data_IF_627076884897
#
_entry.id   IF_627076884897
#
_cell.length_a   1.000
_cell.length_b   1.000
_cell.length_c   1.000
_cell.angle_alpha   90.00
_cell.angle_beta   90.00
_cell.angle_gamma   90.00
#
_symmetry.space_group_name_H-M   'P 1'
#
loop_
_entity.id
_entity.type
_entity.pdbx_description
1 polymer ?
#
# COMPACT_ATOMS: atom_id res chain seq x y z
N UNK A 1 -7.41 0.12 -0.20
CA UNK A 1 -7.33 -0.26 -1.68
C UNK A 1 -7.98 -0.70 -2.20
N UNK A 2 -8.60 -0.04 -2.95
CA UNK A 2 -9.88 0.03 -3.88
C UNK A 2 -10.54 -0.64 -4.43
N UNK A 3 -10.05 -2.16 -4.50
CA UNK A 3 -10.72 -3.53 -4.47
C UNK A 3 -12.01 -4.11 -4.07
N UNK A 4 -12.04 -3.62 -2.81
CA UNK A 4 -13.01 -4.23 -1.65
C UNK A 4 -12.90 -5.50 -1.52
N UNK A 5 -11.80 -6.66 -1.84
CA UNK A 5 -11.47 -7.89 -1.49
C UNK A 5 -11.43 -7.97 0.24
N UNK A 6 -10.78 -6.98 1.01
CA UNK A 6 -10.66 -7.02 2.50
C UNK A 6 -11.09 -5.82 2.93
N UNK A 7 -11.45 -5.93 4.07
CA UNK A 7 -12.14 -4.89 5.23
C UNK A 7 -10.21 -3.75 5.39
N UNK A 8 -10.27 -2.80 4.93
CA UNK A 8 -9.84 -1.63 5.57
C UNK A 8 -10.32 -0.86 6.58
N UNK A 9 -9.42 -0.84 7.64
CA UNK A 9 -10.00 0.30 8.90
C UNK A 9 -8.92 1.49 8.70
N UNK A 10 -7.74 1.41 8.82
CA UNK A 10 -6.76 2.10 8.60
C UNK A 10 -6.97 3.41 7.19
N UNK A 11 -6.70 4.59 7.50
CA UNK A 11 -6.82 5.63 6.67
C UNK A 11 -5.51 6.10 6.25
N UNK A 12 -4.47 5.51 5.20
CA UNK A 12 -3.66 6.35 4.56
C UNK A 12 -3.91 7.37 3.93
N UNK A 13 -3.04 8.77 3.87
CA UNK A 13 -3.38 9.95 3.23
C UNK A 13 -2.03 10.58 2.99
N UNK A 14 -2.12 10.14 1.46
CA UNK A 14 -1.05 10.85 0.75
C UNK A 14 -0.88 12.57 0.21
N UNK A 15 0.53 13.06 0.64
CA UNK A 15 0.04 14.18 -0.18
C UNK A 15 1.77 14.33 -0.98
N UNK A 16 1.65 15.06 -2.07
CA UNK A 16 2.78 14.91 -3.37
C UNK A 16 3.97 16.62 -2.78
N UNK A 17 3.42 17.24 -1.85
CA UNK A 17 4.22 18.33 -1.42
C UNK A 17 4.38 18.18 0.41
N UNK A 18 5.39 18.56 0.64
CA UNK A 18 6.09 18.42 1.96
C UNK A 18 4.96 19.61 3.07
N UNK A 19 5.21 18.86 4.18
CA UNK A 19 4.41 19.30 5.02
C UNK A 19 4.90 19.26 6.43
N UNK A 20 4.78 20.61 7.60
CA UNK A 20 5.09 20.40 8.55
C UNK A 20 4.45 19.31 9.81
N UNK A 21 5.56 18.46 9.56
CA UNK A 21 4.35 17.60 10.31
C UNK A 21 4.29 18.06 12.20
N UNK A 22 4.47 18.59 12.58
CA UNK A 22 4.56 19.13 14.31
C UNK A 22 3.26 20.43 13.95
N UNK A 23 3.40 20.70 13.06
CA UNK A 23 2.37 21.73 12.35
C UNK A 23 0.70 20.99 12.39
N UNK A 24 1.20 20.15 11.61
CA UNK A 24 -0.14 19.34 11.61
C UNK A 24 -0.66 18.96 12.79
N UNK A 25 0.23 18.09 13.50
CA UNK A 25 -0.10 17.09 14.91
C UNK A 25 -1.26 17.97 15.69
N UNK A 26 -0.10 19.95 15.95
CA UNK A 26 -0.58 20.07 16.55
C UNK A 26 -2.52 20.25 16.37
N UNK A 27 -2.12 21.05 14.83
CA UNK A 27 -4.05 20.79 14.29
C UNK A 27 -4.58 19.89 14.58
N UNK A 28 -4.07 18.81 14.46
CA UNK A 28 -5.02 17.16 14.56
C UNK A 28 -5.32 16.84 16.04
N UNK A 29 -4.89 17.58 17.46
CA UNK A 29 -4.67 17.29 18.41
C UNK A 29 -5.53 18.73 18.72
N UNK A 30 -6.07 19.75 18.64
CA UNK A 30 -6.54 20.57 19.06
C UNK A 30 -8.23 20.54 17.85
N UNK A 31 -8.49 20.09 17.20
CA UNK A 31 -9.38 20.07 15.95
C UNK A 31 -10.38 18.84 16.31
N UNK A 32 -9.27 17.90 16.73
CA UNK A 32 -10.01 16.37 16.35
C UNK A 32 -9.86 15.76 17.27
N UNK A 33 -9.57 16.13 18.54
CA UNK A 33 -9.08 15.42 19.74
C UNK A 33 -7.95 13.84 19.45
N UNK A 34 -7.31 14.20 18.48
CA UNK A 34 -6.35 13.15 17.72
C UNK A 34 -5.38 12.81 18.18
N UNK A 35 -4.95 10.97 19.01
CA UNK A 35 -3.95 10.40 19.60
C UNK A 35 -2.82 10.27 18.72
N UNK A 36 -2.19 11.17 19.14
CA UNK A 36 -0.59 11.18 18.06
C UNK A 36 0.24 10.13 18.72
N UNK A 37 0.80 9.47 18.06
CA UNK A 37 1.94 7.80 17.76
C UNK A 37 3.13 8.38 17.20
N UNK A 38 3.35 9.00 16.46
CA UNK A 38 4.62 9.41 15.70
C UNK A 38 4.24 10.97 14.90
N UNK A 39 5.61 11.55 15.27
CA UNK A 39 5.33 12.84 14.24
C UNK A 39 6.61 13.41 13.82
N UNK A 40 7.18 13.22 12.37
CA UNK A 40 8.37 13.55 11.73
C UNK A 40 8.15 14.57 11.33
N UNK A 41 9.46 15.34 10.21
CA UNK A 41 9.09 16.11 9.15
C UNK A 41 7.83 15.43 7.83
N UNK A 42 7.14 15.53 7.44
CA UNK A 42 6.37 14.90 6.24
C UNK A 42 5.80 13.92 6.74
N UNK A 43 5.56 13.33 7.94
CA UNK A 43 4.98 12.24 8.46
C UNK A 43 4.14 12.45 10.05
N UNK A 44 3.01 11.88 9.80
CA UNK A 44 2.10 12.37 10.87
C UNK A 44 1.47 10.70 11.16
N UNK A 45 1.28 10.05 12.53
CA UNK A 45 0.35 8.83 13.05
C UNK A 45 -0.13 9.07 14.03
N UNK A 46 -1.38 8.36 13.95
CA UNK A 46 -2.44 8.76 15.64
C UNK A 46 -3.07 7.78 15.28
N UNK A 47 -4.68 8.22 16.28
CA UNK A 47 -5.81 7.73 15.91
C UNK A 47 -6.27 9.06 16.34
N UNK A 48 -7.59 8.93 15.54
CA UNK A 48 -9.09 9.62 16.01
C UNK A 48 -10.21 8.98 16.25
N UNK A 49 -10.59 8.98 17.74
CA UNK A 49 -11.20 7.39 18.41
C UNK A 49 -10.81 6.26 17.82
N UNK A 50 -11.11 5.93 17.41
CA UNK A 50 -10.95 4.26 17.27
C UNK A 50 -10.20 4.18 15.60
N UNK A 51 -10.04 5.01 15.04
CA UNK A 51 -9.63 5.20 13.62
C UNK A 51 -8.10 5.25 13.61
N UNK A 52 -7.72 4.47 13.19
CA UNK A 52 -5.83 4.83 12.59
C UNK A 52 -5.79 5.73 11.57
N UNK A 53 -5.06 6.81 11.80
CA UNK A 53 -4.45 7.11 10.56
C UNK A 53 -2.67 8.00 10.32
N UNK A 54 -2.42 7.87 9.35
CA UNK A 54 -1.34 8.20 8.39
C UNK A 54 -1.14 9.26 7.44
N UNK A 55 -0.72 10.10 7.88
CA UNK A 55 -0.37 11.37 6.80
C UNK A 55 1.23 11.53 6.21
N UNK A 56 1.41 11.14 4.70
CA UNK A 56 2.31 10.63 4.17
C UNK A 56 2.93 11.97 3.40
N UNK A 57 3.95 12.73 3.34
CA UNK A 57 4.45 13.04 2.29
C UNK A 57 5.03 12.17 1.25
N UNK A 58 4.76 11.75 0.00
CA UNK A 58 5.10 10.45 -1.27
C UNK A 58 5.15 11.49 -1.85
N UNK A 59 6.52 12.24 -2.06
CA UNK A 59 6.51 13.25 -3.20
C UNK A 59 7.46 11.96 -4.37
N UNK A 60 6.19 11.84 -5.05
CA UNK A 60 7.41 10.88 -6.30
C UNK A 60 5.87 11.25 -7.26
N UNK A 61 5.74 10.91 -8.55
CA UNK A 61 5.19 11.03 -9.61
C UNK A 61 3.80 10.09 -9.72
N UNK A 62 2.90 10.95 -9.87
CA UNK A 62 1.60 10.12 -10.24
C UNK A 62 1.41 9.37 -11.29
N UNK A 63 1.20 8.15 -11.65
CA UNK A 63 1.45 7.39 -12.86
C UNK A 63 -0.34 7.97 -13.92
N UNK A 64 -0.84 7.70 -13.00
CA UNK A 64 -2.28 8.62 -13.65
C UNK A 64 -3.04 9.60 -12.84
N UNK A 65 -3.70 10.15 -13.18
CA UNK A 65 -4.36 11.72 -12.33
C UNK A 65 -5.29 10.86 -11.34
N UNK A 66 -5.37 11.53 -10.19
CA UNK A 66 -5.93 11.35 -9.34
C UNK A 66 -7.43 11.11 -9.35
N UNK A 67 -8.22 10.07 -9.57
CA UNK A 67 -9.85 9.74 -9.61
C UNK A 67 -10.55 10.39 -8.45
N UNK A 68 -11.67 11.20 -8.59
CA UNK A 68 -12.18 11.21 -7.50
C UNK A 68 -13.92 10.51 -7.50
N UNK A 69 -14.04 9.55 -6.41
CA UNK A 69 -14.95 8.70 -6.20
C UNK A 69 -15.65 9.11 -5.35
N UNK A 70 -17.12 9.64 -5.42
CA UNK A 70 -17.97 10.30 -3.90
C UNK A 70 -17.69 11.55 -3.13
N UNK A 71 -16.42 12.40 -3.91
CA UNK A 71 -15.92 13.37 -3.42
C UNK A 71 -14.64 13.49 -2.95
N UNK A 72 -14.41 12.09 -2.80
CA UNK A 72 -13.07 11.84 -2.29
C UNK A 72 -11.99 11.20 -3.35
N UNK A 73 -10.58 12.55 -3.06
CA UNK A 73 -9.88 12.02 -4.18
C UNK A 73 -8.56 10.97 -3.64
N UNK A 74 -8.61 9.79 -5.05
CA UNK A 74 -8.12 8.62 -4.80
C UNK A 74 -7.34 8.56 -5.49
N UNK A 75 -5.99 7.77 -5.38
CA UNK A 75 -4.87 6.97 -6.19
C UNK A 75 -5.37 6.27 -7.59
N UNK A 76 -4.70 6.88 -8.10
CA UNK A 76 -5.25 5.39 -9.11
C UNK A 76 -4.71 3.96 -8.95
N UNK A 77 -5.05 3.32 -9.60
CA UNK A 77 -4.97 1.44 -9.63
C UNK A 77 -3.95 1.39 -9.70
N UNK A 78 -3.06 2.04 -11.04
CA UNK A 78 -1.83 1.99 -11.49
C UNK A 78 -0.68 2.64 -10.46
N UNK A 79 -0.82 3.62 -9.38
CA UNK A 79 -0.47 4.26 -8.66
C UNK A 79 -0.03 3.29 -7.38
N UNK A 80 -1.48 2.52 -6.89
CA UNK A 80 -1.57 1.76 -5.80
C UNK A 80 -0.88 0.70 -6.13
N UNK A 81 -0.83 -0.05 -7.40
CA UNK A 81 0.14 -1.37 -7.32
C UNK A 81 1.64 -1.07 -7.32
N UNK A 82 1.92 0.15 -7.73
CA UNK A 82 3.57 0.39 -7.32
C UNK A 82 3.94 0.27 -6.20
N UNK A 83 3.02 1.27 -5.67
CA UNK A 83 2.85 1.30 -4.23
C UNK A 83 3.27 -0.07 -3.11
N UNK A 84 2.39 -0.99 -3.64
CA UNK A 84 2.30 -1.80 -3.08
C UNK A 84 3.83 -3.09 -3.17
N UNK A 85 4.02 -2.74 -4.53
CA UNK A 85 5.48 -3.78 -4.62
C UNK A 85 6.79 -2.39 -3.93
N UNK A 86 6.01 -1.17 -3.61
CA UNK A 86 6.99 -0.66 -2.86
C UNK A 86 7.70 -0.89 -1.40
N UNK A 87 6.23 -1.31 -1.23
CA UNK A 87 6.04 -1.69 0.72
C UNK A 87 6.59 -3.32 0.62
N UNK A 88 6.21 -3.83 -0.09
CA UNK A 88 7.08 -5.50 0.03
C UNK A 88 8.10 -5.91 0.27
N UNK A 89 8.86 -4.54 -1.58
CA UNK A 89 10.39 -4.64 -1.32
C UNK A 89 10.94 -3.84 -0.15
N UNK A 90 10.57 -3.22 0.81
CA UNK A 90 11.04 -2.04 2.06
C UNK A 90 10.66 -3.55 3.26
N UNK A 91 9.83 -4.08 3.49
CA UNK A 91 9.27 -5.22 4.23
C UNK A 91 8.83 -6.59 3.91
N UNK A 92 9.13 -7.49 4.14
CA UNK A 92 8.85 -8.99 3.50
C UNK A 92 7.43 -9.32 4.64
N UNK A 93 7.21 -8.84 5.77
CA UNK A 93 6.43 -9.16 6.37
C UNK A 93 4.84 -8.88 6.54
N UNK A 94 4.77 -7.74 5.61
CA UNK A 94 3.28 -7.35 5.19
C UNK A 94 2.51 -7.96 4.69
N UNK A 95 1.71 -9.09 5.25
CA UNK A 95 0.57 -10.05 4.51
C UNK A 95 -0.45 -9.18 3.79
N UNK A 96 -1.13 -8.22 4.05
CA UNK A 96 -1.61 -7.26 3.33
C UNK A 96 -1.37 -7.20 2.42
N UNK A 97 0.07 -6.72 1.84
CA UNK A 97 0.19 -5.89 0.80
C UNK A 97 0.23 -7.44 -0.38
N UNK A 98 0.57 -8.54 -0.11
CA UNK A 98 1.07 -9.85 -0.81
C UNK A 98 -0.53 -9.77 -0.83
N UNK A 99 -2.14 -9.87 -0.36
CA UNK A 99 -2.95 -10.19 -0.73
C UNK A 99 -3.58 -9.16 -1.91
N UNK A 100 -3.03 -7.73 -1.33
CA UNK A 100 -3.56 -6.67 -2.33
C UNK A 100 -3.28 -7.07 -3.83
N UNK A 101 -1.58 -7.20 -4.02
CA UNK A 101 -0.96 -7.83 -5.15
C UNK A 101 -1.77 -9.25 -5.86
N UNK A 102 -2.45 -9.93 -4.86
CA UNK A 102 -3.10 -11.32 -5.94
C UNK A 102 -4.29 -10.98 -5.89
N UNK A 103 -4.88 -9.50 -5.91
CA UNK A 103 -6.21 -9.19 -6.15
C UNK A 103 -5.92 -8.01 -7.64
N UNK A 104 -4.73 -7.73 -7.44
CA UNK A 104 -4.38 -6.73 -8.55
C UNK A 104 -4.09 -7.53 -9.57
N UNK A 105 -3.37 -9.04 -9.72
CA UNK A 105 -2.82 -9.39 -10.61
C UNK A 105 -4.66 -10.44 -11.41
N UNK A 106 -5.36 -10.22 -11.30
CA UNK A 106 -6.87 -10.67 -11.49
C UNK A 106 -7.09 -9.87 -12.61
N UNK A 107 -6.86 -8.23 -12.19
CA UNK A 107 -7.17 -7.67 -13.09
C UNK A 107 -5.98 -6.93 -14.01
N UNK A 108 -4.46 -7.08 -13.80
CA UNK A 108 -3.31 -6.54 -14.58
C UNK A 108 -2.16 -7.32 -14.43
N UNK A 109 -1.80 -7.38 -15.34
CA UNK A 109 -0.58 -8.61 -15.65
C UNK A 109 0.86 -8.24 -14.52
N UNK A 110 1.14 -9.10 -13.90
CA UNK A 110 2.60 -8.57 -13.10
C UNK A 110 3.77 -7.80 -13.82
N UNK A 111 3.88 -7.76 -15.01
CA UNK A 111 4.38 -7.01 -16.00
C UNK A 111 4.16 -5.61 -15.89
N UNK A 112 2.80 -5.81 -16.13
CA UNK A 112 2.41 -4.30 -16.35
C UNK A 112 2.34 -3.59 -14.40
N UNK A 113 2.39 -4.34 -13.37
CA UNK A 113 2.86 -3.98 -11.81
C UNK A 113 4.17 -3.42 -11.36
N UNK A 114 4.75 -4.32 -12.31
CA UNK A 114 6.16 -3.34 -12.17
C UNK A 114 7.12 -2.63 -13.24
N UNK A 115 6.14 -2.41 -14.06
CA UNK A 115 6.16 -1.06 -15.28
C UNK A 115 5.96 0.15 -14.70
N UNK A 116 4.84 -0.23 -13.41
CA UNK A 116 4.05 1.06 -13.07
C UNK A 116 5.02 1.03 -11.70
N UNK A 117 5.98 0.16 -10.93
CA UNK A 117 6.98 0.05 -9.75
C UNK A 117 7.95 1.37 -10.35
N UNK A 118 8.33 1.00 -11.45
CA UNK A 118 9.42 1.81 -12.21
C UNK A 118 9.13 2.96 -12.56
N UNK A 119 7.89 3.16 -13.16
CA UNK A 119 7.47 4.75 -13.23
C UNK A 119 7.28 5.55 -12.35
N UNK A 120 6.80 5.27 -10.80
CA UNK A 120 6.70 5.63 -9.81
C UNK A 120 7.70 5.77 -9.11
N UNK A 121 8.77 5.07 -9.01
CA UNK A 121 9.78 4.95 -8.39
C UNK A 121 11.29 4.96 -9.09
N UNK A 122 11.73 5.83 -9.57
CA UNK A 122 12.86 6.05 -10.90
C UNK A 122 14.45 5.01 -10.21
N UNK A 123 14.34 5.16 -9.03
CA UNK A 123 15.83 4.54 -8.70
C UNK A 123 16.06 2.88 -8.45
N UNK A 124 14.59 2.36 -8.62
CA UNK A 124 14.51 0.68 -8.22
C UNK A 124 14.80 -0.12 -8.91
N UNK A 125 14.91 -1.40 -8.89
CA UNK A 125 15.10 -2.66 -9.29
C UNK A 125 14.25 -3.74 -9.67
N UNK A 126 13.79 -3.84 -10.72
CA UNK A 126 12.52 -5.16 -10.65
C UNK A 126 13.22 -6.88 -10.47
N UNK A 127 14.43 -6.85 -10.42
CA UNK A 127 14.68 -8.14 -9.83
C UNK A 127 14.80 -8.25 -8.55
N UNK A 128 14.98 -6.60 -8.09
CA UNK A 128 14.60 -7.01 -5.62
C UNK A 128 13.09 -6.90 -5.80
N UNK A 129 12.27 -6.50 -6.35
CA UNK A 129 10.95 -6.82 -6.49
C UNK A 129 10.20 -8.26 -6.90
N UNK A 130 10.78 -8.84 -7.91
CA UNK A 130 10.80 -10.08 -8.48
C UNK A 130 11.05 -10.76 -6.98
N UNK A 131 12.54 -10.97 -6.63
CA UNK A 131 12.71 -11.40 -5.15
C UNK A 131 11.93 -11.24 -4.18
N UNK A 132 11.69 -10.07 -3.65
CA UNK A 132 10.99 -9.80 -2.83
C UNK A 132 9.30 -10.63 -2.64
N UNK A 133 8.60 -10.53 -4.12
CA UNK A 133 7.67 -11.04 -4.66
C UNK A 133 7.52 -12.14 -4.51
N UNK A 134 8.55 -13.34 -4.44
CA UNK A 134 8.87 -14.71 -4.53
C UNK A 134 9.04 -15.16 -2.72
N UNK A 135 9.58 -14.44 -2.07
CA UNK A 135 10.11 -14.69 -0.73
C UNK A 135 8.70 -14.38 0.02
N UNK A 136 8.30 -15.68 0.87
CA UNK A 136 7.39 -15.59 1.50
C UNK A 136 7.41 -16.15 2.97
N UNK A 137 8.67 -16.55 3.35
CA UNK A 137 9.31 -17.23 4.52
C UNK A 137 8.94 -16.00 5.79
N UNK A 138 9.50 -15.23 5.63
CA UNK A 138 9.22 -13.67 6.62
C UNK A 138 7.73 -12.87 6.92
N UNK A 139 6.62 -13.63 5.90
CA UNK A 139 5.27 -13.16 6.05
C UNK A 139 4.72 -13.20 7.42
N UNK A 140 4.32 -12.48 8.24
CA UNK A 140 3.45 -12.63 9.49
C UNK A 140 2.26 -12.41 9.09
N UNK A 141 1.66 -14.24 8.97
CA UNK A 141 0.40 -14.73 9.30
C UNK A 141 -0.31 -14.66 10.47
N UNK A 142 0.25 -13.75 11.53
CA UNK A 142 -0.69 -13.46 12.52
C UNK A 142 -1.50 -11.77 12.35
N UNK A 143 -0.89 -11.09 11.68
CA UNK A 143 -1.00 -10.14 11.44
C UNK A 143 -2.97 -10.64 10.81
N UNK A 144 -3.71 -9.76 11.30
CA UNK A 144 -5.50 -10.43 11.29
C UNK A 144 -6.12 -9.55 10.06
N UNK A 145 -6.27 -10.26 8.72
CA UNK A 145 -6.99 -9.90 7.89
C UNK A 145 -8.55 -10.63 7.70
N UNK A 146 -9.59 -9.31 7.39
CA UNK A 146 -10.91 -9.70 7.28
C UNK A 146 -10.74 -9.83 6.00
N UNK A 147 -11.01 -10.69 5.20
CA UNK A 147 -11.02 -11.17 3.60
C UNK A 147 -12.65 -11.19 3.09
N UNK A 148 -13.18 -10.41 2.45
CA UNK A 148 -14.50 -10.99 1.51
C UNK A 148 -14.60 -12.43 1.18
N UNK A 149 -13.39 -12.99 0.54
CA UNK A 149 -14.17 -14.15 0.65
C UNK A 149 -13.06 -15.46 1.31
N UNK A 150 -14.29 -15.96 2.59
CA UNK A 150 -13.66 -16.46 3.47
C UNK A 150 -12.92 -17.97 3.05
N UNK A 151 -12.50 -18.01 1.53
CA UNK A 151 -12.56 -19.77 1.20
C UNK A 151 -11.08 -19.65 0.79
N UNK A 152 -10.44 -18.28 0.36
CA UNK A 152 -9.05 -18.09 -0.01
C UNK A 152 -8.06 -18.62 1.07
N UNK A 153 -7.82 -19.46 0.53
CA UNK A 153 -6.22 -19.62 1.77
C UNK A 153 -5.06 -19.24 1.13
N UNK A 154 -4.00 -18.70 2.36
CA UNK A 154 -2.52 -18.35 1.91
C UNK A 154 -2.01 -19.17 1.13
N UNK A 155 -2.16 -20.29 0.67
CA UNK A 155 -1.41 -20.67 -0.16
C UNK A 155 -1.61 -20.74 -1.60
N UNK A 156 -2.94 -20.54 -1.99
CA UNK A 156 -3.31 -20.03 -2.96
C UNK A 156 -3.01 -18.69 -3.56
N UNK A 157 -2.39 -17.64 -2.98
CA UNK A 157 -2.35 -16.59 -3.20
C UNK A 157 -0.84 -16.45 -3.34
N UNK A 158 0.43 -17.34 -2.63
CA UNK A 158 1.37 -17.71 -2.60
C UNK A 158 1.57 -17.86 -3.97
N UNK A 159 0.98 -19.17 -4.15
CA UNK A 159 1.15 -20.27 -5.31
C UNK A 159 0.96 -19.09 -7.00
N UNK A 160 0.00 -18.21 -6.84
CA UNK A 160 -0.41 -17.57 -7.79
C UNK A 160 0.89 -16.20 -8.03
N UNK A 161 1.27 -15.99 -6.96
CA UNK A 161 2.20 -14.68 -7.32
C UNK A 161 3.65 -15.52 -8.02
N UNK A 162 3.97 -16.37 -7.11
CA UNK A 162 5.02 -17.39 -7.75
C UNK A 162 4.94 -17.84 -9.24
N UNK A 163 3.80 -18.02 -9.49
CA UNK A 163 3.46 -18.31 -10.38
C UNK A 163 3.16 -17.31 -11.94
N UNK A 164 2.93 -16.11 -11.43
CA UNK A 164 3.15 -14.70 -12.31
C UNK A 164 4.68 -14.31 -12.27
N UNK A 165 5.31 -14.50 -11.18
CA UNK A 165 6.98 -14.36 -11.58
C UNK A 165 7.90 -15.01 -12.36
N UNK A 166 7.41 -16.38 -12.39
CA UNK A 166 7.91 -17.74 -13.22
C UNK A 166 7.68 -17.30 -14.70
N UNK A 167 6.75 -16.87 -14.49
CA UNK A 167 5.96 -16.84 -16.45
C UNK A 167 6.50 -15.04 -17.10
N UNK A 168 7.62 -14.16 -16.07
CA UNK A 168 7.86 -13.16 -16.62
C UNK A 168 9.26 -13.20 -17.57
N UNK A 169 9.49 -14.85 -17.55
CA UNK A 169 10.99 -15.06 -18.29
C UNK A 169 10.40 -15.61 -20.13
#
# INVERSE_FOLDING_TARGET
MKIGHRKSIDIDMFCSVNFDGPLLAQHLINQYNAEIKRVKSNYVSGNIGVVAFHFICHNYPEIKPIEQIEGIRMMSVDDISAMKINAIVNSGQRVKDFIDIYYLLKIMSLKEILDNYCLKYPDVNTSMAKSSLSYHADIDLNVPVMLMDKTLKWKNIADCILLSVKNLH
#
